data_IF_491226191915
#
_entry.id   IF_491226191915
#
_cell.length_a   1.000
_cell.length_b   1.000
_cell.length_c   1.000
_cell.angle_alpha   90.00
_cell.angle_beta   90.00
_cell.angle_gamma   90.00
#
_symmetry.space_group_name_H-M   'P 1'
#
loop_
_entity.id
_entity.type
_entity.pdbx_description
1 polymer ?
#
# COMPACT_ATOMS: atom_id res chain seq x y z
N UNK A 1 13.34 -4.76 25.97
CA UNK A 1 12.96 -5.36 27.30
C UNK A 1 11.55 -6.11 27.00
N UNK A 2 12.04 -7.88 27.76
CA UNK A 2 11.17 -9.08 27.93
C UNK A 2 10.26 -9.19 28.69
N UNK A 3 9.05 -9.66 28.07
CA UNK A 3 8.21 -10.24 29.18
C UNK A 3 7.04 -10.83 27.49
N UNK A 4 7.41 -12.30 27.33
CA UNK A 4 7.36 -13.56 27.81
C UNK A 4 5.86 -14.36 28.51
N UNK A 5 5.15 -14.98 27.47
CA UNK A 5 4.74 -16.29 27.99
C UNK A 5 3.85 -16.65 29.04
N UNK A 6 2.54 -16.95 28.84
CA UNK A 6 1.79 -18.75 28.99
C UNK A 6 0.50 -17.92 30.55
N UNK A 7 -0.69 -18.27 29.92
CA UNK A 7 -0.94 -19.71 30.73
C UNK A 7 -2.77 -20.13 30.05
N UNK A 8 -3.16 -20.88 29.56
CA UNK A 8 -3.53 -22.00 30.06
C UNK A 8 -5.22 -22.62 30.53
N UNK A 9 -5.49 -22.84 29.75
CA UNK A 9 -6.97 -23.50 30.12
C UNK A 9 -7.31 -23.78 31.74
N UNK A 10 -8.63 -24.01 31.90
CA UNK A 10 -9.46 -25.41 31.79
C UNK A 10 -10.65 -24.70 32.29
N UNK A 11 -12.03 -25.57 31.43
CA UNK A 11 -12.66 -26.74 31.54
C UNK A 11 -14.54 -26.02 31.95
N UNK A 12 -15.34 -26.56 31.53
CA UNK A 12 -16.02 -27.33 32.05
C UNK A 12 -17.46 -27.72 31.21
N UNK A 13 -17.36 -28.99 30.99
CA UNK A 13 -18.44 -29.53 29.77
C UNK A 13 -19.68 -29.05 30.64
N UNK A 14 -20.90 -28.89 29.65
CA UNK A 14 -22.10 -29.38 29.78
C UNK A 14 -23.07 -29.51 28.40
N UNK A 15 -23.28 -30.77 27.97
CA UNK A 15 -24.28 -30.87 27.06
C UNK A 15 -24.39 -30.51 25.82
N UNK A 16 -24.11 -31.82 24.78
CA UNK A 16 -24.65 -31.51 23.05
C UNK A 16 -26.23 -32.11 23.26
N UNK A 17 -26.65 -31.68 22.31
CA UNK A 17 -26.57 -31.45 20.67
C UNK A 17 -27.27 -30.02 20.21
N UNK A 18 -26.64 -29.35 19.45
CA UNK A 18 -26.77 -29.05 18.09
C UNK A 18 -25.96 -28.64 17.41
N UNK A 19 -24.98 -28.77 16.62
CA UNK A 19 -24.41 -28.59 15.67
C UNK A 19 -25.17 -27.69 14.73
N UNK A 20 -25.40 -26.54 14.97
CA UNK A 20 -25.16 -25.39 14.25
C UNK A 20 -23.87 -25.68 13.36
N UNK A 21 -23.75 -26.44 12.37
CA UNK A 21 -22.84 -26.26 11.36
C UNK A 21 -22.99 -24.69 11.08
N UNK A 22 -22.24 -23.90 11.66
CA UNK A 22 -21.57 -22.53 11.15
C UNK A 22 -21.07 -22.86 10.32
N UNK A 23 -21.99 -22.80 8.85
CA UNK A 23 -21.68 -22.80 7.33
C UNK A 23 -20.51 -21.74 8.08
N UNK A 24 -18.90 -22.08 7.97
CA UNK A 24 -17.80 -21.40 7.59
C UNK A 24 -18.22 -20.84 6.07
N UNK A 25 -18.52 -19.33 5.67
CA UNK A 25 -18.89 -18.79 5.00
C UNK A 25 -17.38 -18.87 4.24
N UNK A 26 -17.07 -19.69 3.18
CA UNK A 26 -16.39 -19.98 2.40
C UNK A 26 -15.82 -18.18 1.82
N UNK A 27 -14.11 -18.10 1.89
CA UNK A 27 -13.96 -16.90 1.94
C UNK A 27 -14.06 -16.21 0.35
N UNK A 28 -14.84 -15.70 0.34
CA UNK A 28 -15.51 -14.73 -0.83
C UNK A 28 -14.03 -14.45 -1.80
N UNK A 29 -14.61 -15.43 -2.81
CA UNK A 29 -13.97 -15.88 -4.23
C UNK A 29 -13.48 -14.11 -4.40
N UNK A 30 -12.30 -13.56 -4.76
CA UNK A 30 -11.92 -12.44 -4.82
C UNK A 30 -12.45 -12.47 -6.66
N UNK A 31 -13.48 -11.54 -6.68
CA UNK A 31 -14.08 -11.17 -8.64
C UNK A 31 -12.82 -10.55 -9.02
N UNK A 32 -12.44 -11.11 -10.04
CA UNK A 32 -11.30 -10.42 -10.91
C UNK A 32 -11.63 -9.15 -11.26
N UNK A 33 -12.72 -8.44 -11.19
CA UNK A 33 -13.04 -6.68 -11.55
C UNK A 33 -12.88 -6.41 -10.37
N UNK A 34 -13.31 -6.84 -8.99
CA UNK A 34 -12.75 -6.20 -7.89
C UNK A 34 -10.75 -6.32 -7.68
N UNK A 35 -9.95 -7.34 -8.35
CA UNK A 35 -8.74 -6.83 -8.25
C UNK A 35 -7.87 -6.00 -8.99
N UNK A 36 -8.28 -5.89 -10.44
CA UNK A 36 -8.43 -4.94 -11.83
C UNK A 36 -8.57 -3.71 -11.42
N UNK A 37 -9.87 -3.25 -10.38
CA UNK A 37 -9.99 -1.92 -10.05
C UNK A 37 -9.24 -1.55 -8.95
N UNK A 38 -8.89 -2.51 -7.98
CA UNK A 38 -7.72 -2.46 -6.93
C UNK A 38 -6.38 -1.79 -7.59
N UNK A 39 -5.79 -2.64 -8.80
CA UNK A 39 -4.47 -2.41 -9.89
C UNK A 39 -4.87 -0.90 -9.93
N UNK A 40 -6.06 -1.16 -10.73
CA UNK A 40 -6.08 0.60 -10.91
C UNK A 40 -6.24 1.41 -10.07
N UNK A 41 -7.04 1.67 -9.12
CA UNK A 41 -6.85 2.25 -8.08
C UNK A 41 -5.15 2.76 -7.76
N UNK A 42 -4.07 1.59 -7.53
CA UNK A 42 -2.96 1.47 -6.97
C UNK A 42 -2.30 2.38 -8.04
N UNK A 43 -2.41 2.06 -8.75
CA UNK A 43 -1.41 2.59 -10.10
C UNK A 43 -1.47 4.16 -10.10
N UNK A 44 -2.99 4.43 -10.26
CA UNK A 44 -3.52 5.79 -10.24
C UNK A 44 -3.22 6.56 -8.58
N UNK A 45 -3.31 6.35 -7.70
CA UNK A 45 -2.56 6.95 -6.51
C UNK A 45 -0.72 7.20 -6.44
N UNK A 46 -0.61 6.21 -7.37
CA UNK A 46 1.20 6.40 -7.58
C UNK A 46 1.72 6.09 -6.04
N UNK A 47 1.28 5.22 -5.31
CA UNK A 47 1.92 4.21 -4.68
C UNK A 47 3.52 3.77 -4.65
N UNK A 48 3.49 3.29 -5.93
CA UNK A 48 5.14 2.72 -5.97
C UNK A 48 5.33 4.46 -6.05
N UNK A 49 5.76 5.36 -6.91
CA UNK A 49 6.06 6.67 -6.37
C UNK A 49 6.18 6.63 -4.81
N UNK A 50 5.54 7.17 -4.17
CA UNK A 50 5.66 7.40 -2.89
C UNK A 50 5.77 6.48 -2.09
N UNK A 51 6.33 4.75 -2.36
CA UNK A 51 7.27 4.11 -2.17
C UNK A 51 8.85 4.34 -2.59
N UNK A 52 9.55 4.99 -3.54
CA UNK A 52 10.53 5.59 -4.16
C UNK A 52 10.92 6.81 -3.36
N UNK A 53 9.59 7.42 -2.71
CA UNK A 53 9.86 8.71 -1.51
C UNK A 53 10.39 8.40 -0.54
N UNK A 54 9.51 7.43 0.05
CA UNK A 54 10.35 6.96 1.28
C UNK A 54 11.20 5.71 1.40
N UNK A 55 11.87 5.00 0.80
CA UNK A 55 12.78 4.42 0.42
C UNK A 55 14.00 5.39 0.09
N UNK A 56 13.84 6.93 -0.04
CA UNK A 56 15.09 7.72 -0.51
C UNK A 56 15.22 8.46 1.04
N UNK A 57 14.10 8.49 1.71
CA UNK A 57 13.76 9.18 3.42
C UNK A 57 14.80 7.63 4.16
N UNK A 58 13.96 6.39 3.70
CA UNK A 58 14.77 5.61 5.08
C UNK A 58 16.62 5.61 4.50
N UNK A 59 16.77 5.84 3.32
CA UNK A 59 18.08 5.52 3.03
C UNK A 59 19.04 6.67 3.71
N UNK A 60 18.38 8.14 3.50
CA UNK A 60 18.73 8.98 4.51
C UNK A 60 18.59 9.02 6.37
N UNK A 61 17.99 7.86 6.81
CA UNK A 61 17.69 7.87 8.27
C UNK A 61 18.27 6.71 8.58
N UNK A 62 18.54 5.38 7.82
CA UNK A 62 18.38 4.04 8.60
C UNK A 62 20.11 3.74 8.57
N UNK A 63 20.13 3.48 9.90
CA UNK A 63 21.10 3.13 11.02
C UNK A 63 22.49 2.72 9.94
N UNK A 64 21.98 1.85 9.04
CA UNK A 64 23.01 1.22 7.89
C UNK A 64 23.61 2.27 7.14
N UNK A 65 22.71 2.67 6.63
CA UNK A 65 22.97 3.47 5.21
C UNK A 65 23.20 4.93 5.51
N UNK A 66 23.05 5.44 6.72
CA UNK A 66 23.26 6.92 6.83
C UNK A 66 24.40 7.23 7.36
N UNK A 67 25.26 6.12 7.56
CA UNK A 67 26.76 6.83 7.93
C UNK A 67 27.76 6.54 6.64
N UNK A 68 27.36 6.06 5.77
CA UNK A 68 27.66 6.23 3.92
C UNK A 68 27.92 7.27 3.67
N UNK A 69 29.04 7.53 2.36
CA UNK A 69 29.35 8.59 1.58
C UNK A 69 27.82 8.95 0.99
N UNK A 70 27.69 10.26 0.79
CA UNK A 70 26.55 10.51 0.09
C UNK A 70 26.27 10.38 -1.30
N UNK A 71 27.73 10.19 -1.92
CA UNK A 71 27.47 9.84 -3.36
C UNK A 71 27.26 8.49 -3.42
N UNK A 72 27.46 7.47 -2.16
CA UNK A 72 27.21 5.60 -2.10
C UNK A 72 25.46 5.59 -2.02
N UNK A 73 25.43 6.46 -1.35
CA UNK A 73 23.50 6.67 -1.24
C UNK A 73 22.62 6.87 -1.82
N UNK A 74 23.64 8.03 -3.12
CA UNK A 74 23.24 8.23 -4.27
C UNK A 74 22.83 7.17 -5.16
N UNK A 75 24.29 6.50 -5.64
CA UNK A 75 24.12 5.50 -6.63
C UNK A 75 23.09 4.61 -5.92
N UNK A 76 23.40 3.77 -4.61
CA UNK A 76 22.16 2.96 -4.00
C UNK A 76 20.85 3.52 -4.17
N UNK A 77 20.64 4.42 -4.09
CA UNK A 77 19.19 5.22 -4.32
C UNK A 77 18.57 4.53 -5.83
N UNK A 78 19.78 5.10 -6.84
CA UNK A 78 19.27 5.24 -8.15
C UNK A 78 19.35 3.79 -8.44
N UNK A 79 20.16 2.46 -8.41
CA UNK A 79 19.99 1.30 -8.40
C UNK A 79 18.94 0.52 -8.33
N UNK A 80 18.48 0.96 -6.85
CA UNK A 80 17.59 0.19 -6.40
C UNK A 80 16.10 0.62 -7.10
N UNK A 81 16.23 1.85 -7.57
CA UNK A 81 14.74 2.53 -8.28
C UNK A 81 15.12 1.46 -9.65
N UNK A 82 16.13 1.05 -10.22
CA UNK A 82 16.05 0.51 -11.56
C UNK A 82 15.46 -1.28 -11.20
N UNK A 83 16.01 -1.52 -10.16
CA UNK A 83 15.96 -2.51 -9.49
C UNK A 83 13.93 -2.36 -9.72
N UNK A 84 13.33 -1.84 -9.18
CA UNK A 84 12.07 -1.68 -8.76
C UNK A 84 11.39 -1.15 -9.49
N UNK A 85 11.85 -0.62 -10.66
CA UNK A 85 10.80 -0.04 -11.84
C UNK A 85 11.17 -1.21 -12.75
N UNK A 86 11.40 -2.17 -12.85
CA UNK A 86 11.38 -3.41 -12.77
C UNK A 86 10.81 -4.40 -13.20
N UNK A 87 10.37 -4.25 -11.61
CA UNK A 87 9.48 -5.15 -11.00
C UNK A 87 7.62 -4.32 -10.51
N UNK A 88 7.90 -2.82 -11.15
CA UNK A 88 6.53 -2.32 -10.80
C UNK A 88 5.16 -3.01 -10.79
N UNK A 89 5.15 -3.86 -12.24
CA UNK A 89 3.97 -4.38 -12.02
C UNK A 89 3.43 -5.32 -10.80
N UNK A 90 4.72 -6.11 -10.88
CA UNK A 90 4.63 -7.36 -9.34
C UNK A 90 4.18 -6.94 -8.29
N UNK A 91 5.13 -5.26 -8.09
CA UNK A 91 4.63 -4.58 -6.91
C UNK A 91 2.86 -4.15 -7.14
N UNK A 92 2.48 -3.40 -7.86
CA UNK A 92 1.03 -2.77 -7.73
C UNK A 92 0.13 -4.47 -7.61
N UNK A 93 0.42 -5.24 -8.37
CA UNK A 93 -0.89 -6.55 -8.50
C UNK A 93 -0.34 -7.53 -6.66
N UNK A 94 1.06 -7.31 -6.47
CA UNK A 94 1.27 -7.71 -4.77
C UNK A 94 0.56 -6.68 -3.62
N UNK A 95 0.21 -5.33 -4.03
CA UNK A 95 -0.47 -4.51 -3.11
C UNK A 95 -1.69 -4.82 -2.96
N UNK A 96 -2.15 -4.96 -4.53
CA UNK A 96 -3.46 -5.38 -5.36
C UNK A 96 -3.91 -6.56 -3.89
N UNK A 97 -3.60 -7.50 -4.28
CA UNK A 97 -3.84 -8.83 -4.13
C UNK A 97 -4.10 -8.63 -1.93
N UNK A 98 -3.39 -7.48 -1.63
CA UNK A 98 -3.05 -7.63 -0.29
C UNK A 98 -4.29 -6.72 0.01
N UNK A 99 -4.64 -5.82 -0.83
CA UNK A 99 -5.71 -4.90 -0.04
C UNK A 99 -7.39 -5.26 -0.65
N UNK A 100 -7.43 -6.40 -2.09
CA UNK A 100 -8.72 -6.42 -2.85
C UNK A 100 -9.53 -7.55 -1.68
N UNK A 101 -9.43 -7.87 -0.84
CA UNK A 101 -10.22 -8.80 -0.20
C UNK A 101 -11.25 -7.35 0.80
N UNK A 102 -10.47 -6.23 1.21
CA UNK A 102 -11.11 -5.35 2.14
C UNK A 102 -12.30 -4.51 2.00
N UNK A 103 -12.40 -4.63 0.69
CA UNK A 103 -13.51 -4.23 0.32
C UNK A 103 -14.63 -4.66 -0.80
N UNK A 104 -15.89 -4.29 -1.01
CA UNK A 104 -16.52 -5.02 -1.61
C UNK A 104 -16.60 -4.87 -3.51
N UNK A 105 -16.83 -5.71 -4.38
CA UNK A 105 -16.92 -4.67 -5.81
C UNK A 105 -17.15 -3.28 -6.14
N UNK A 106 -18.62 -3.29 -5.72
CA UNK A 106 -19.05 -1.62 -5.41
C UNK A 106 -18.47 -0.92 -4.34
N UNK A 107 -17.67 -0.61 -3.89
CA UNK A 107 -16.83 0.40 -2.91
C UNK A 107 -15.29 0.24 -4.14
N UNK A 108 -14.71 -0.92 -4.38
CA UNK A 108 -13.74 -0.65 -5.56
C UNK A 108 -14.21 0.18 -6.69
N UNK A 109 -15.38 -0.14 -7.38
CA UNK A 109 -15.57 0.50 -8.17
C UNK A 109 -15.62 2.04 -8.40
N UNK A 110 -15.95 2.36 -6.30
CA UNK A 110 -16.29 4.25 -6.51
C UNK A 110 -14.61 4.51 -6.36
N UNK A 111 -13.96 3.61 -5.29
CA UNK A 111 -12.33 4.13 -5.08
C UNK A 111 -11.83 4.09 -6.27
N UNK A 112 -12.28 3.52 -7.31
CA UNK A 112 -11.29 3.46 -8.52
C UNK A 112 -12.02 4.25 -9.37
N UNK A 113 -13.20 5.14 -9.45
CA UNK A 113 -13.56 6.36 -9.84
C UNK A 113 -13.07 7.62 -9.45
N UNK A 114 -13.04 7.97 -7.64
CA UNK A 114 -12.41 8.43 -7.55
C UNK A 114 -10.65 8.65 -7.33
N UNK A 115 -10.10 7.59 -7.16
CA UNK A 115 -8.43 7.49 -7.60
C UNK A 115 -8.35 8.43 -9.53
N UNK A 116 -9.20 8.58 -10.33
CA UNK A 116 -9.04 8.95 -11.49
C UNK A 116 -8.95 10.50 -11.46
N UNK A 117 -9.05 11.15 -10.12
CA UNK A 117 -9.55 12.77 -9.70
C UNK A 117 -7.65 13.34 -9.25
N UNK A 118 -7.13 13.44 -10.98
CA UNK A 118 -5.54 14.26 -10.49
C UNK A 118 -5.33 15.18 -9.05
N UNK A 119 -6.14 15.57 -8.75
CA UNK A 119 -6.27 16.59 -7.68
C UNK A 119 -6.13 15.36 -6.33
N UNK A 120 -6.95 14.10 -6.02
CA UNK A 120 -6.62 13.34 -5.37
C UNK A 120 -5.04 12.55 -5.35
N UNK A 121 -4.85 12.36 -6.82
CA UNK A 121 -3.43 11.98 -7.26
C UNK A 121 -2.25 12.36 -6.40
N UNK A 122 -2.07 13.93 -6.95
CA UNK A 122 -1.41 14.98 -6.43
C UNK A 122 -1.32 14.89 -5.11
N UNK A 123 -2.58 14.97 -4.14
CA UNK A 123 -2.56 14.60 -2.39
C UNK A 123 -2.20 13.75 -2.12
N UNK A 124 -1.77 12.67 -2.47
CA UNK A 124 -1.23 10.99 -1.97
C UNK A 124 0.49 11.47 -1.96
N UNK A 125 0.49 12.28 -3.39
CA UNK A 125 2.41 12.48 -3.62
C UNK A 125 2.87 13.33 -2.78
N UNK A 126 1.87 14.49 -2.48
CA UNK A 126 1.90 15.64 -1.73
C UNK A 126 1.90 15.15 -0.49
N UNK A 127 1.10 14.10 0.43
CA UNK A 127 1.51 13.35 1.49
C UNK A 127 2.76 12.47 1.37
N UNK A 128 3.17 11.77 0.52
CA UNK A 128 4.44 11.37 0.57
C UNK A 128 5.67 12.03 0.31
N UNK A 129 6.01 12.83 -0.47
CA UNK A 129 7.12 14.19 -0.26
C UNK A 129 6.45 15.62 0.34
N UNK A 130 6.45 15.81 1.48
CA UNK A 130 6.58 17.11 2.10
C UNK A 130 6.85 18.33 1.47
N UNK A 131 8.10 17.96 0.33
CA UNK A 131 8.76 19.01 -0.35
C UNK A 131 7.86 19.53 -1.82
N UNK A 132 6.84 19.03 -1.87
CA UNK A 132 5.55 19.75 -2.97
C UNK A 132 4.54 19.90 -2.49
N UNK A 133 4.34 21.42 -3.69
CA UNK A 133 3.56 21.86 -3.04
C UNK A 133 1.86 21.10 -3.11
N UNK A 134 1.08 21.18 -1.84
CA UNK A 134 -0.34 21.20 -1.57
C UNK A 134 -1.24 21.36 -3.09
N UNK A 135 -1.90 20.49 -3.59
CA UNK A 135 -2.93 20.66 -4.75
C UNK A 135 -4.03 21.97 -4.52
N UNK A 136 -4.31 22.69 -5.28
CA UNK A 136 -5.22 23.46 -4.97
C UNK A 136 -6.94 22.93 -5.62
N UNK A 137 -7.53 22.74 -4.41
CA UNK A 137 -8.84 22.28 -4.91
C UNK A 137 -9.80 22.88 -6.19
N UNK A 138 -8.92 24.46 -6.45
CA UNK A 138 -9.62 25.28 -7.42
C UNK A 138 -8.95 24.70 -8.99
N UNK A 139 -8.54 23.70 -8.81
CA UNK A 139 -8.06 23.10 -10.31
C UNK A 139 -8.60 21.97 -10.51
N UNK A 140 -9.28 21.71 -9.85
CA UNK A 140 -10.46 20.90 -10.11
C UNK A 140 -11.55 20.80 -11.35
N UNK A 141 -11.74 19.88 -12.38
CA UNK A 141 -12.94 20.21 -13.38
C UNK A 141 -13.67 20.03 -12.35
N UNK A 142 -14.91 20.34 -12.95
CA UNK A 142 -16.48 20.40 -12.34
C UNK A 142 -17.03 18.80 -12.00
N UNK A 143 -17.06 18.25 -12.89
CA UNK A 143 -17.05 16.55 -12.43
C UNK A 143 -16.18 16.11 -11.44
N UNK A 144 -15.29 16.47 -11.56
CA UNK A 144 -13.90 16.11 -10.33
C UNK A 144 -14.70 16.46 -9.15
N UNK A 145 -14.94 17.33 -8.94
CA UNK A 145 -15.19 18.10 -8.07
C UNK A 145 -16.69 17.41 -7.25
N UNK A 146 -17.03 17.18 -8.29
CA UNK A 146 -18.71 16.28 -7.49
C UNK A 146 -18.79 14.91 -7.17
N UNK A 147 -17.55 14.61 -7.85
CA UNK A 147 -16.93 13.12 -7.43
C UNK A 147 -16.43 12.97 -5.89
N UNK A 148 -15.65 13.82 -5.53
CA UNK A 148 -14.97 14.44 -4.88
C UNK A 148 -15.77 14.79 -3.65
N UNK A 149 -16.65 15.53 -3.45
CA UNK A 149 -17.61 15.89 -2.72
C UNK A 149 -18.57 14.67 -1.93
N UNK A 150 -19.13 13.69 -3.30
CA UNK A 150 -19.90 12.50 -3.24
C UNK A 150 -18.79 10.91 -1.80
N UNK A 151 -17.75 11.27 -2.69
CA UNK A 151 -16.63 9.89 -2.67
C UNK A 151 -15.67 10.70 -0.76
N UNK A 152 -15.36 11.72 -0.85
CA UNK A 152 -14.18 11.97 0.27
C UNK A 152 -14.29 11.74 1.54
N UNK A 153 -15.98 11.88 1.72
CA UNK A 153 -16.38 11.61 3.02
C UNK A 153 -16.30 10.11 3.33
N UNK A 154 -17.41 9.15 2.57
CA UNK A 154 -17.33 8.34 2.71
C UNK A 154 -16.53 6.86 3.41
N UNK A 155 -17.27 6.20 4.37
CA UNK A 155 -16.50 5.50 5.48
C UNK A 155 -15.20 4.64 4.64
N UNK A 156 -15.48 3.68 3.43
CA UNK A 156 -14.97 3.21 2.73
C UNK A 156 -13.70 3.79 2.09
N UNK A 157 -13.79 4.79 1.76
CA UNK A 157 -12.53 5.45 0.92
C UNK A 157 -11.67 6.21 2.56
N UNK A 158 -12.43 6.81 3.17
CA UNK A 158 -11.46 7.14 4.58
C UNK A 158 -10.87 5.76 5.09
N UNK A 159 -11.13 4.43 5.36
CA UNK A 159 -11.00 3.40 5.19
C UNK A 159 -9.76 3.26 4.74
N UNK A 160 -10.01 3.04 3.42
CA UNK A 160 -8.95 3.22 1.92
C UNK A 160 -7.55 3.82 2.31
N UNK A 161 -7.32 5.18 2.69
CA UNK A 161 -6.24 5.37 3.36
C UNK A 161 -5.66 5.68 4.41
N UNK A 162 -6.78 5.55 5.41
CA UNK A 162 -6.25 5.14 7.09
C UNK A 162 -5.68 3.75 7.26
N UNK A 163 -5.94 2.68 6.70
CA UNK A 163 -5.85 1.59 7.33
C UNK A 163 -5.18 0.93 6.08
N UNK A 164 -4.63 1.79 5.01
CA UNK A 164 -3.66 1.09 3.74
C UNK A 164 -2.46 0.14 4.28
N UNK A 165 -2.40 -0.81 4.18
CA UNK A 165 -1.20 -1.91 4.13
C UNK A 165 -0.39 -1.87 2.82
N UNK A 166 0.79 -0.93 3.05
CA UNK A 166 1.47 -1.65 1.91
C UNK A 166 2.23 -2.89 1.81
N UNK A 167 2.28 -3.19 2.92
CA UNK A 167 3.25 -5.00 3.28
C UNK A 167 3.45 -5.99 2.34
N UNK A 168 2.46 -5.72 1.53
CA UNK A 168 2.58 -6.73 0.04
C UNK A 168 3.32 -6.29 -0.35
N UNK A 169 4.24 -5.27 -0.77
CA UNK A 169 5.36 -4.98 -1.47
C UNK A 169 6.75 -5.08 -0.48
N UNK A 170 6.88 -5.24 0.38
CA UNK A 170 7.95 -5.50 1.56
C UNK A 170 8.92 -6.13 1.05
N UNK A 171 8.97 -7.37 0.65
CA UNK A 171 10.12 -8.47 0.42
C UNK A 171 10.50 -7.90 -0.91
N UNK A 172 9.79 -7.15 -2.21
CA UNK A 172 10.11 -6.74 -3.27
C UNK A 172 11.05 -5.73 -2.92
N UNK A 173 10.59 -4.86 -2.33
CA UNK A 173 11.78 -3.91 -1.87
C UNK A 173 13.13 -4.24 -1.33
N UNK A 174 12.73 -5.31 -0.20
CA UNK A 174 13.89 -5.39 0.15
C UNK A 174 14.92 -6.30 -0.26
N UNK A 175 14.49 -7.27 -1.85
CA UNK A 175 14.98 -7.98 -2.88
C UNK A 175 15.68 -6.81 -3.33
N UNK A 176 15.14 -5.72 -4.14
CA UNK A 176 15.40 -4.67 -4.65
C UNK A 176 16.87 -4.05 -4.27
N UNK A 177 16.47 -3.76 -2.68
CA UNK A 177 18.06 -2.94 -1.92
C UNK A 177 18.92 -4.02 -1.95
N UNK A 178 18.85 -5.06 -1.72
CA UNK A 178 19.97 -6.16 -1.80
C UNK A 178 20.43 -6.14 -3.26
N UNK A 179 20.00 -6.29 -3.89
CA UNK A 179 20.87 -6.35 -5.53
C UNK A 179 21.46 -5.05 -5.54
N UNK A 180 21.04 -4.18 -5.59
CA UNK A 180 21.37 -3.01 -5.44
C UNK A 180 22.93 -2.88 -4.82
N UNK A 181 22.72 -3.16 -3.44
CA UNK A 181 23.54 -3.29 -2.45
C UNK A 181 24.66 -4.11 -2.75
N UNK A 182 24.54 -5.40 -3.81
CA UNK A 182 25.66 -6.15 -4.15
C UNK A 182 25.95 -5.59 -5.15
N UNK A 183 25.15 -4.90 -5.71
CA UNK A 183 25.90 -4.17 -6.71
C UNK A 183 26.69 -2.90 -7.20
N UNK A 184 26.50 -2.42 -6.21
CA UNK A 184 27.64 -1.38 -5.57
C UNK A 184 29.01 -1.82 -4.90
N UNK A 185 28.90 -2.82 -3.86
CA UNK A 185 29.97 -3.73 -3.79
C UNK A 185 30.42 -4.61 -4.33
N UNK A 186 30.20 -5.08 -5.33
CA UNK A 186 30.50 -6.09 -5.96
C UNK A 186 31.43 -5.37 -7.11
N UNK A 187 31.24 -4.41 -7.31
CA UNK A 187 31.79 -3.75 -8.78
C UNK A 187 33.11 -3.18 -8.68
#
# INVERSE_FOLDING_TARGET
MRIVTACLLAVSLCATPLSQAFAQTAATEVSDVSLSRARETIGNFHFFEATLVNLRASLDTHTVYSSWPKTDRDELYKLAVEALEAQRPAIVDAIAEAQVRRFTEGEWNQIAEYSRITYVQDLVLAGADPSRPRPDPSSMSRTDSAVFGRLAAQPFVVKFFTEFDPAGNTMLVEEALKAATTRLHGS
#
